data_IF_431412977214
#
_entry.id   IF_431412977214
#
_cell.length_a   1.000
_cell.length_b   1.000
_cell.length_c   1.000
_cell.angle_alpha   90.00
_cell.angle_beta   90.00
_cell.angle_gamma   90.00
#
_symmetry.space_group_name_H-M   'P 1'
#
loop_
_entity.id
_entity.type
_entity.pdbx_description
1 polymer ?
#
# COMPACT_ATOMS: atom_id res chain seq x y z
N UNK A 1 -19.92 -20.98 -14.81
CA UNK A 1 -20.53 -20.17 -13.28
C UNK A 1 -21.67 -21.37 -13.18
N UNK A 2 -23.06 -21.56 -14.52
CA UNK A 2 -23.71 -22.31 -13.73
C UNK A 2 -23.79 -24.16 -12.99
N UNK A 3 -22.40 -24.26 -13.49
CA UNK A 3 -22.18 -26.01 -13.01
C UNK A 3 -21.58 -26.16 -11.42
N UNK A 4 -21.52 -24.69 -11.12
CA UNK A 4 -20.51 -24.62 -10.02
C UNK A 4 -22.05 -24.19 -8.98
N UNK A 5 -22.98 -23.40 -9.61
CA UNK A 5 -24.05 -23.54 -8.39
C UNK A 5 -24.80 -24.53 -8.53
N UNK A 6 -25.49 -25.35 -9.49
CA UNK A 6 -25.71 -26.96 -9.32
C UNK A 6 -25.41 -27.78 -8.53
N UNK A 7 -23.64 -27.88 -8.68
CA UNK A 7 -23.07 -28.67 -7.52
C UNK A 7 -23.03 -28.05 -6.01
N UNK A 8 -22.86 -26.66 -5.51
CA UNK A 8 -23.01 -26.37 -4.20
C UNK A 8 -24.30 -26.39 -3.65
N UNK A 9 -25.63 -26.23 -4.58
CA UNK A 9 -26.75 -26.23 -4.34
C UNK A 9 -27.51 -27.87 -3.57
N UNK A 10 -26.64 -28.88 -4.29
CA UNK A 10 -26.89 -30.00 -3.65
C UNK A 10 -25.96 -30.91 -2.88
N UNK A 11 -25.13 -29.57 -1.98
CA UNK A 11 -24.26 -30.43 -0.85
C UNK A 11 -24.96 -29.90 0.62
N UNK A 12 -26.32 -30.83 1.03
CA UNK A 12 -26.54 -30.64 2.03
C UNK A 12 -25.59 -30.94 3.48
N UNK A 13 -24.75 -29.92 3.82
CA UNK A 13 -23.21 -30.08 4.43
C UNK A 13 -24.33 -30.29 5.76
N UNK A 14 -25.74 -30.13 6.15
CA UNK A 14 -26.35 -30.09 7.39
C UNK A 14 -26.77 -31.84 7.83
N UNK A 15 -27.24 -32.26 6.92
CA UNK A 15 -27.50 -34.19 6.94
C UNK A 15 -25.98 -34.86 6.44
N UNK A 16 -24.87 -34.62 5.78
CA UNK A 16 -23.72 -34.92 5.76
C UNK A 16 -22.90 -35.09 7.07
N UNK A 17 -22.98 -33.88 8.07
CA UNK A 17 -22.31 -34.20 8.82
C UNK A 17 -23.20 -34.57 10.16
N UNK A 18 -24.17 -34.48 9.85
CA UNK A 18 -25.30 -35.55 10.66
C UNK A 18 -24.98 -37.32 11.20
N UNK A 19 -24.79 -37.66 9.96
CA UNK A 19 -24.48 -39.02 9.22
C UNK A 19 -22.82 -39.53 9.51
N UNK A 20 -21.82 -38.46 9.96
CA UNK A 20 -20.51 -39.52 10.16
C UNK A 20 -20.00 -39.98 11.36
N UNK A 21 -19.55 -41.29 11.33
CA UNK A 21 -19.28 -41.51 12.19
C UNK A 21 -17.79 -40.96 12.70
N UNK A 22 -18.02 -40.96 14.38
CA UNK A 22 -16.83 -40.48 15.25
C UNK A 22 -15.58 -40.63 14.42
N UNK A 23 -14.94 -41.58 13.44
CA UNK A 23 -13.63 -41.76 13.03
C UNK A 23 -13.80 -40.77 11.92
N UNK A 24 -14.79 -40.68 11.12
CA UNK A 24 -14.72 -39.94 9.79
C UNK A 24 -15.08 -38.32 10.47
N UNK A 25 -16.01 -37.59 11.64
CA UNK A 25 -15.96 -36.29 11.88
C UNK A 25 -14.41 -35.88 12.84
N UNK A 26 -13.87 -36.60 13.17
CA UNK A 26 -12.13 -36.54 13.58
C UNK A 26 -11.49 -36.13 12.86
N UNK A 27 -11.11 -36.96 11.69
CA UNK A 27 -10.77 -36.93 10.06
C UNK A 27 -11.30 -35.94 9.78
N UNK A 28 -12.11 -34.89 9.37
CA UNK A 28 -13.02 -33.67 8.69
C UNK A 28 -12.02 -32.69 9.83
N UNK A 29 -12.70 -32.61 11.10
CA UNK A 29 -12.12 -32.02 11.95
C UNK A 29 -10.62 -31.52 11.35
N UNK A 30 -9.74 -32.54 11.16
CA UNK A 30 -8.06 -32.57 11.04
C UNK A 30 -7.82 -31.56 9.60
N UNK A 31 -8.74 -32.11 9.19
CA UNK A 31 -8.43 -31.66 7.72
C UNK A 31 -8.78 -30.26 7.65
N UNK A 32 -9.99 -30.00 8.09
CA UNK A 32 -10.07 -28.61 8.63
C UNK A 32 -8.89 -27.53 9.31
N UNK A 33 -8.72 -28.07 10.19
CA UNK A 33 -8.16 -27.23 11.19
C UNK A 33 -6.58 -27.62 9.88
N UNK A 34 -6.32 -27.93 9.75
CA UNK A 34 -5.02 -28.31 8.35
C UNK A 34 -4.78 -26.90 7.27
N UNK A 35 -6.27 -27.07 6.77
CA UNK A 35 -6.39 -26.17 5.85
C UNK A 35 -6.40 -25.06 6.14
N UNK A 36 -6.99 -25.06 7.24
CA UNK A 36 -6.88 -23.45 7.70
C UNK A 36 -5.68 -22.88 8.25
N UNK A 37 -4.70 -23.82 9.04
CA UNK A 37 -3.39 -23.59 9.35
C UNK A 37 -2.53 -23.00 8.10
N UNK A 38 -2.96 -23.88 7.45
CA UNK A 38 -2.09 -23.45 5.81
C UNK A 38 -2.66 -22.34 4.90
N UNK A 39 -3.75 -22.49 5.24
CA UNK A 39 -4.46 -21.17 4.89
C UNK A 39 -3.59 -19.59 5.50
N UNK A 40 -3.84 -19.81 6.59
CA UNK A 40 -3.11 -18.41 7.41
C UNK A 40 -1.48 -18.56 7.69
N UNK A 41 -0.62 -19.32 7.31
CA UNK A 41 0.13 -19.38 6.59
C UNK A 41 1.17 -18.71 5.80
N UNK A 42 -0.27 -19.09 4.00
CA UNK A 42 0.03 -19.11 2.94
C UNK A 42 -0.64 -17.72 3.12
N UNK A 43 -1.28 -17.00 3.69
CA UNK A 43 -1.76 -15.21 3.86
C UNK A 43 -0.26 -14.63 4.30
N UNK A 44 0.10 -14.89 5.64
CA UNK A 44 1.59 -14.19 6.21
C UNK A 44 2.95 -14.34 4.97
N UNK A 45 2.74 -15.63 4.75
CA UNK A 45 4.10 -15.78 3.72
C UNK A 45 3.97 -14.75 2.63
N UNK A 46 2.50 -14.63 2.04
CA UNK A 46 2.07 -13.57 0.99
C UNK A 46 2.58 -12.38 1.05
N UNK A 47 2.12 -11.50 2.75
CA UNK A 47 2.03 -10.05 3.31
C UNK A 47 3.81 -9.69 3.33
N UNK A 48 4.49 -11.18 3.85
CA UNK A 48 6.22 -11.14 3.94
C UNK A 48 6.83 -10.55 2.47
N UNK A 49 6.11 -11.30 1.72
CA UNK A 49 6.62 -11.27 0.19
C UNK A 49 6.42 -9.99 -0.19
N UNK A 50 5.14 -9.70 0.06
CA UNK A 50 4.87 -7.91 -0.37
C UNK A 50 5.68 -6.95 0.11
N UNK A 51 6.36 -7.68 1.56
CA UNK A 51 6.61 -5.70 2.34
C UNK A 51 8.27 -6.36 1.48
N UNK A 52 9.07 -7.04 1.46
CA UNK A 52 9.83 -7.28 1.16
C UNK A 52 10.45 -6.72 -0.47
N UNK A 53 8.81 -7.47 -1.28
CA UNK A 53 9.10 -6.66 -2.60
C UNK A 53 8.87 -4.85 -2.84
N UNK A 54 7.99 -4.57 -1.86
CA UNK A 54 7.83 -3.04 -1.62
C UNK A 54 9.09 -2.34 -1.50
N UNK A 55 9.76 -2.89 0.09
CA UNK A 55 11.15 -2.47 0.03
C UNK A 55 12.24 -2.64 -0.59
N UNK A 56 12.09 -3.88 -1.60
CA UNK A 56 13.61 -3.67 -2.76
C UNK A 56 12.93 -2.34 -3.44
N UNK A 57 11.62 -2.55 -4.41
CA UNK A 57 11.31 -1.48 -5.22
C UNK A 57 11.62 0.28 -4.51
N UNK A 58 10.48 0.33 -3.17
CA UNK A 58 11.38 1.68 -3.08
C UNK A 58 12.44 1.92 -2.41
N UNK A 59 12.94 1.01 -2.26
CA UNK A 59 14.68 1.20 -1.60
C UNK A 59 15.02 1.51 -2.85
N UNK A 60 15.06 1.00 -4.02
CA UNK A 60 15.57 1.43 -5.48
C UNK A 60 15.27 2.80 -6.19
N UNK A 61 14.01 2.90 -6.07
CA UNK A 61 13.32 4.24 -5.97
C UNK A 61 14.22 5.11 -5.83
N UNK A 62 14.18 5.44 -4.12
CA UNK A 62 14.52 6.36 -3.30
C UNK A 62 15.87 6.48 -3.44
N UNK A 63 16.73 5.62 -3.06
CA UNK A 63 17.89 5.68 -4.01
C UNK A 63 18.79 5.73 -4.62
N UNK A 64 17.90 6.03 -6.00
CA UNK A 64 18.40 6.54 -7.58
C UNK A 64 18.13 7.72 -7.42
N UNK A 65 16.38 8.21 -6.94
CA UNK A 65 16.30 9.71 -6.60
C UNK A 65 17.08 10.68 -5.83
N UNK A 66 17.56 9.97 -4.99
CA UNK A 66 18.80 10.84 -4.06
C UNK A 66 20.48 10.30 -3.89
N UNK A 67 20.93 10.03 -5.35
CA UNK A 67 22.19 9.58 -6.10
C UNK A 67 22.83 8.60 -5.13
N UNK A 68 22.60 7.59 -4.50
CA UNK A 68 23.06 7.00 -3.40
C UNK A 68 23.25 5.49 -4.21
N UNK A 69 24.28 4.92 -3.42
CA UNK A 69 24.40 3.04 -3.84
C UNK A 69 23.40 2.23 -3.26
N UNK A 70 22.76 1.46 -3.63
CA UNK A 70 21.64 0.37 -2.82
C UNK A 70 22.37 -0.16 -2.73
N UNK A 71 22.67 -1.01 -1.06
CA UNK A 71 23.88 -1.95 -0.68
C UNK A 71 22.39 -2.77 0.50
N UNK A 72 23.06 -3.97 1.00
CA UNK A 72 22.31 -4.95 1.58
C UNK A 72 22.30 -4.25 2.49
N UNK A 73 22.91 -3.70 3.37
CA UNK A 73 23.08 -3.32 4.74
C UNK A 73 22.12 -1.99 4.82
N UNK A 74 22.03 -1.28 3.75
CA UNK A 74 20.80 -0.06 3.67
C UNK A 74 19.70 -0.92 3.57
N UNK A 75 19.36 -1.72 2.22
CA UNK A 75 18.23 -2.62 1.95
C UNK A 75 17.71 -3.15 3.27
N UNK A 76 18.55 -3.73 4.78
CA UNK A 76 17.74 -4.80 5.52
C UNK A 76 17.19 -3.48 6.97
N UNK A 77 17.77 -2.23 6.97
CA UNK A 77 17.47 -1.18 7.60
C UNK A 77 16.58 -0.87 6.98
N UNK A 78 16.13 -0.59 5.67
CA UNK A 78 15.00 -0.09 5.42
C UNK A 78 13.72 -1.21 4.98
N UNK A 79 13.79 -2.37 5.07
CA UNK A 79 12.75 -3.78 5.44
C UNK A 79 12.29 -2.98 6.53
N UNK A 80 13.21 -2.84 7.80
CA UNK A 80 13.08 -3.15 9.37
C UNK A 80 12.37 -1.82 9.15
N UNK A 81 12.58 -1.01 8.87
CA UNK A 81 11.99 0.78 8.54
C UNK A 81 10.26 0.19 7.88
N UNK A 82 10.29 -0.47 7.21
CA UNK A 82 8.84 -0.79 6.61
C UNK A 82 8.07 -2.35 7.43
N UNK A 83 8.61 -2.87 7.51
CA UNK A 83 7.90 -3.70 8.67
C UNK A 83 7.68 -2.87 10.26
N UNK A 84 7.65 -1.82 10.49
CA UNK A 84 7.45 -1.32 11.85
C UNK A 84 6.41 0.15 11.31
N UNK A 85 6.82 0.61 9.85
CA UNK A 85 5.68 1.28 9.11
C UNK A 85 4.28 1.09 8.67
N UNK A 86 4.43 -0.19 7.85
CA UNK A 86 3.59 -0.85 6.80
C UNK A 86 2.11 -1.33 8.57
N UNK A 87 2.71 -1.94 9.08
CA UNK A 87 2.02 -2.65 10.25
C UNK A 87 1.23 -1.46 11.09
N UNK A 88 1.66 -0.30 11.02
CA UNK A 88 1.07 0.68 11.71
C UNK A 88 -0.09 1.48 11.01
N UNK A 89 0.04 1.58 10.20
CA UNK A 89 -0.86 1.99 8.98
C UNK A 89 -2.05 0.96 9.22
N UNK A 90 -1.59 -0.53 9.38
CA UNK A 90 -2.48 -1.49 8.96
C UNK A 90 -3.31 -1.75 10.04
N UNK A 91 -2.54 -1.54 10.95
CA UNK A 91 -3.38 -1.05 12.39
C UNK A 91 -4.68 -0.54 12.74
N UNK A 92 -4.36 0.95 12.03
CA UNK A 92 -4.72 2.32 12.06
C UNK A 92 -6.17 1.75 11.27
N UNK A 93 -5.96 1.50 10.17
CA UNK A 93 -7.20 1.24 9.13
C UNK A 93 -8.10 0.39 9.69
N UNK A 94 -7.53 -1.06 10.41
CA UNK A 94 -8.37 -2.29 11.24
C UNK A 94 -8.97 -1.71 12.55
N UNK A 95 -8.39 -0.61 13.20
CA UNK A 95 -8.85 -0.20 14.18
C UNK A 95 -10.54 0.92 13.89
N UNK A 96 -10.07 1.51 12.37
CA UNK A 96 -11.49 2.26 12.47
C UNK A 96 -12.40 1.44 11.33
N UNK A 97 -12.16 -0.08 11.25
CA UNK A 97 -12.92 -1.05 10.48
C UNK A 97 -13.67 -1.53 11.57
N UNK A 98 -13.29 -1.60 12.75
CA UNK A 98 -14.07 -2.08 14.05
C UNK A 98 -15.02 -1.32 15.16
N UNK A 99 -14.06 0.11 15.00
CA UNK A 99 -14.48 1.27 16.20
C UNK A 99 -15.68 1.96 15.39
N UNK A 100 -15.56 2.05 13.87
CA UNK A 100 -16.60 3.20 13.18
C UNK A 100 -17.46 2.66 12.57
N UNK A 101 -19.02 3.37 12.66
CA UNK A 101 -19.80 2.43 11.86
C UNK A 101 -19.65 2.51 10.71
N UNK A 102 -20.34 1.20 10.86
CA UNK A 102 -19.90 0.75 8.38
C UNK A 102 -20.02 1.44 7.73
N UNK A 103 -20.88 2.44 7.71
CA UNK A 103 -21.36 3.31 6.73
C UNK A 103 -20.45 4.44 6.77
N UNK A 104 -19.60 4.80 7.91
CA UNK A 104 -18.71 6.02 8.17
C UNK A 104 -17.23 5.47 7.42
N UNK A 105 -17.10 4.03 7.98
CA UNK A 105 -15.97 3.59 7.93
C UNK A 105 -14.44 3.90 6.82
N UNK A 106 -15.48 3.75 5.36
CA UNK A 106 -14.60 3.38 4.18
C UNK A 106 -14.38 4.64 3.85
N UNK A 107 -13.88 6.63 4.93
CA UNK A 107 -14.03 7.29 4.75
C UNK A 107 -12.83 7.72 5.49
N UNK A 108 -12.69 6.70 6.47
CA UNK A 108 -11.66 7.12 7.61
C UNK A 108 -10.56 6.45 6.53
N UNK A 109 -10.91 5.26 6.02
CA UNK A 109 -9.51 4.51 5.42
C UNK A 109 -9.21 5.05 4.65
N UNK A 110 -10.11 6.31 3.50
CA UNK A 110 -9.45 6.87 2.66
C UNK A 110 -8.24 7.99 2.86
N UNK A 111 -9.21 8.51 4.12
CA UNK A 111 -8.46 9.29 5.32
C UNK A 111 -6.52 9.40 5.49
N UNK A 112 -7.23 7.96 6.26
CA UNK A 112 -5.33 6.91 6.65
C UNK A 112 -4.89 6.83 5.44
N UNK A 113 -5.33 6.16 4.05
CA UNK A 113 -4.23 6.34 3.03
C UNK A 113 -3.91 7.28 2.72
N UNK A 114 -4.58 8.55 2.11
CA UNK A 114 -3.71 9.71 2.20
C UNK A 114 -3.22 9.86 2.92
N UNK A 115 -2.77 10.19 3.87
CA UNK A 115 -2.38 10.69 5.71
C UNK A 115 -0.98 9.56 5.39
N UNK A 116 -1.16 8.31 5.03
CA UNK A 116 -0.04 6.98 5.25
C UNK A 116 1.12 7.57 4.32
N UNK A 117 0.31 7.89 2.81
CA UNK A 117 0.46 8.63 1.49
C UNK A 117 1.83 9.38 1.63
N UNK A 118 1.00 10.80 2.13
CA UNK A 118 1.42 11.96 2.66
C UNK A 118 2.99 11.91 3.25
N UNK A 119 2.87 10.96 4.76
CA UNK A 119 4.27 10.96 5.55
C UNK A 119 5.15 9.82 4.97
N UNK A 120 4.80 8.97 3.88
CA UNK A 120 5.72 8.06 3.74
C UNK A 120 6.46 9.14 2.50
N UNK A 121 5.91 9.59 1.84
CA UNK A 121 7.05 10.62 0.57
C UNK A 121 8.15 11.76 1.80
N UNK A 122 7.67 11.56 2.46
CA UNK A 122 8.84 12.68 3.85
C UNK A 122 9.54 11.78 4.53
N UNK A 123 8.72 10.33 4.83
CA UNK A 123 9.97 9.23 5.82
C UNK A 123 11.01 8.94 4.89
N UNK A 124 10.75 8.50 3.71
CA UNK A 124 11.62 7.82 2.78
C UNK A 124 13.20 8.55 2.47
N UNK A 125 12.69 9.72 1.94
CA UNK A 125 14.02 11.18 1.90
C UNK A 125 14.74 10.77 3.09
N UNK A 126 14.07 11.28 3.98
CA UNK A 126 14.61 11.57 5.42
C UNK A 126 15.15 10.60 6.04
N UNK A 127 14.47 9.09 6.04
CA UNK A 127 15.40 7.98 6.63
C UNK A 127 16.89 7.56 5.22
N UNK A 128 16.88 8.18 4.07
CA UNK A 128 17.82 7.81 3.22
C UNK A 128 19.12 9.11 3.75
N UNK A 129 18.61 10.07 4.48
CA UNK A 129 19.64 11.28 4.59
C UNK A 129 20.53 10.48 6.07
N UNK A 130 19.69 10.32 7.16
CA UNK A 130 20.17 9.07 8.64
C UNK A 130 20.36 8.25 8.37
N UNK A 131 19.36 7.14 7.59
CA UNK A 131 19.79 5.84 7.90
C UNK A 131 18.96 5.08 9.36
N UNK A 132 18.29 6.16 10.20
CA UNK A 132 17.80 5.65 11.64
C UNK A 132 16.36 5.53 11.57
N UNK A 133 15.40 4.77 12.73
CA UNK A 133 14.73 4.64 12.92
C UNK A 133 13.89 5.30 13.58
N UNK A 134 15.00 6.27 14.14
CA UNK A 134 14.29 7.26 15.01
C UNK A 134 14.10 8.63 14.29
N UNK A 135 14.03 8.39 12.93
CA UNK A 135 13.35 9.39 11.94
C UNK A 135 11.58 9.46 11.92
N UNK A 136 10.99 8.24 12.19
CA UNK A 136 9.79 8.07 12.15
C UNK A 136 9.12 9.37 12.67
N UNK A 137 9.63 9.38 13.83
CA UNK A 137 9.56 11.03 14.51
C UNK A 137 9.73 12.19 13.85
N UNK A 138 11.09 12.05 13.59
CA UNK A 138 11.71 13.55 12.93
C UNK A 138 10.26 13.45 11.29
N UNK A 139 9.98 12.60 10.72
CA UNK A 139 8.75 12.80 9.23
C UNK A 139 7.92 13.06 9.70
N UNK A 140 7.26 12.72 11.23
CA UNK A 140 5.80 13.07 11.67
C UNK A 140 5.77 14.96 11.80
N UNK A 141 7.04 14.97 12.90
CA UNK A 141 7.26 16.43 13.20
C UNK A 141 7.43 17.44 11.93
N UNK A 142 8.31 16.98 10.93
CA UNK A 142 8.50 18.12 9.80
C UNK A 142 7.25 17.86 9.06
N UNK A 143 6.42 16.77 8.86
CA UNK A 143 5.39 16.53 7.95
C UNK A 143 3.89 17.22 8.98
N UNK A 144 3.99 17.95 9.88
CA UNK A 144 3.14 18.70 10.61
C UNK A 144 3.32 20.06 10.69
N UNK A 145 4.30 20.20 10.85
CA UNK A 145 4.93 21.60 11.11
C UNK A 145 5.26 22.41 9.89
N UNK A 146 5.16 21.65 8.62
CA UNK A 146 5.69 22.14 7.29
C UNK A 146 5.15 21.69 6.33
N UNK A 147 3.62 21.49 6.88
CA UNK A 147 2.56 20.79 6.25
C UNK A 147 2.33 21.92 4.57
N UNK A 148 2.18 23.08 4.69
CA UNK A 148 2.04 23.91 3.66
C UNK A 148 3.07 23.60 2.77
N UNK A 149 4.11 23.60 3.11
CA UNK A 149 5.05 23.31 2.18
C UNK A 149 5.16 21.97 1.33
N UNK A 150 4.34 21.15 1.92
CA UNK A 150 3.98 19.65 1.35
C UNK A 150 2.81 19.54 0.84
N UNK A 151 1.77 20.21 0.42
CA UNK A 151 0.70 20.64 0.25
C UNK A 151 0.45 20.88 -1.26
N UNK A 152 1.15 21.98 -1.27
CA UNK A 152 1.65 22.77 -2.58
C UNK A 152 1.80 21.96 -3.78
N UNK A 153 2.46 21.10 -3.59
CA UNK A 153 3.57 20.34 -5.09
C UNK A 153 1.45 19.19 -4.92
N UNK A 154 1.22 18.76 -4.18
CA UNK A 154 -0.18 17.62 -4.56
C UNK A 154 -1.32 18.76 -4.74
N UNK A 155 -1.70 19.91 -4.49
CA UNK A 155 -2.55 20.59 -5.18
C UNK A 155 -2.04 21.21 -6.45
N UNK A 156 -0.55 21.29 -6.95
CA UNK A 156 0.35 21.43 -8.45
C UNK A 156 -0.43 20.13 -9.42
N UNK A 157 -0.43 18.77 -8.58
CA UNK A 157 -0.31 17.60 -9.02
C UNK A 157 -2.02 17.78 -9.66
N UNK A 158 -2.81 17.76 -8.63
CA UNK A 158 -4.03 17.81 -9.20
C UNK A 158 -4.35 18.46 -10.05
N UNK A 159 -4.56 20.18 -9.88
CA UNK A 159 -4.70 20.94 -10.71
C UNK A 159 -3.98 19.84 -12.36
N UNK A 160 -2.77 19.81 -12.42
CA UNK A 160 -1.77 19.55 -13.91
C UNK A 160 -2.66 18.21 -14.25
N UNK A 161 -2.75 17.28 -13.05
CA UNK A 161 -3.97 15.98 -13.26
C UNK A 161 -4.72 16.26 -13.91
N UNK A 162 -6.17 17.12 -13.90
CA UNK A 162 -7.01 17.43 -14.12
C UNK A 162 -6.96 18.27 -15.57
N UNK A 163 -5.67 19.09 -15.96
CA UNK A 163 -5.87 19.73 -17.00
C UNK A 163 -4.99 18.69 -18.14
N UNK A 164 -4.35 17.57 -17.43
CA UNK A 164 -4.17 16.62 -18.80
C UNK A 164 -5.14 15.49 -18.90
N UNK A 165 -5.82 15.39 -17.53
CA UNK A 165 -7.01 14.61 -18.75
C UNK A 165 -8.42 15.29 -19.37
N UNK A 166 -8.41 16.83 -18.75
CA UNK A 166 -9.26 17.29 -19.74
C UNK A 166 -8.80 17.23 -21.38
N UNK A 167 -7.05 17.52 -21.39
CA UNK A 167 -6.85 18.09 -22.72
C UNK A 167 -7.05 16.41 -23.18
N UNK A 168 -6.50 15.48 -22.42
CA UNK A 168 -7.04 13.80 -23.09
C UNK A 168 -8.21 13.55 -23.53
N UNK A 169 -9.25 14.05 -22.95
CA UNK A 169 -10.91 13.68 -23.49
C UNK A 169 -11.08 14.77 -24.54
N UNK A 170 -10.50 15.93 -24.48
CA UNK A 170 -10.98 16.77 -25.67
C UNK A 170 -10.48 15.52 -26.78
N UNK A 171 -9.26 15.83 -27.39
CA UNK A 171 -8.31 14.65 -27.72
C UNK A 171 -8.83 13.59 -27.85
N UNK A 172 -9.15 12.64 -26.85
CA UNK A 172 -9.63 11.30 -27.26
C UNK A 172 -11.16 11.30 -28.53
N UNK A 173 -11.90 12.31 -27.98
CA UNK A 173 -13.21 12.53 -29.29
C UNK A 173 -13.18 12.40 -30.14
N UNK A 174 -11.43 13.02 -31.08
CA UNK A 174 -11.52 13.47 -32.42
C UNK A 174 -10.32 12.34 -32.68
N UNK A 175 -9.49 11.57 -31.98
CA UNK A 175 -8.31 10.60 -32.50
C UNK A 175 -8.82 9.98 -31.40
N UNK A 176 -9.07 8.50 -31.52
CA UNK A 176 -8.78 7.16 -30.43
C UNK A 176 -7.36 7.13 -30.28
N UNK A 177 -7.03 7.87 -29.57
CA UNK A 177 -5.85 7.93 -28.43
C UNK A 177 -5.75 6.50 -27.69
N UNK A 178 -4.54 5.52 -27.87
CA UNK A 178 -4.23 4.89 -27.13
C UNK A 178 -4.21 5.11 -25.20
N UNK A 179 -5.21 4.50 -24.25
CA UNK A 179 -4.59 5.52 -23.06
C UNK A 179 -3.66 4.98 -22.60
N UNK A 180 -2.65 4.10 -22.89
CA UNK A 180 -1.81 4.06 -22.38
C UNK A 180 -0.42 5.20 -22.37
N UNK A 181 -0.74 6.01 -23.43
CA UNK A 181 -0.22 7.85 -23.36
C UNK A 181 -0.42 8.12 -22.54
N UNK A 182 -1.97 8.18 -21.83
CA UNK A 182 -2.44 9.00 -20.62
C UNK A 182 -1.28 8.36 -19.14
N UNK A 183 -1.22 7.24 -19.34
CA UNK A 183 -0.19 6.24 -17.96
C UNK A 183 1.29 6.73 -18.45
N UNK A 184 1.43 6.98 -19.40
CA UNK A 184 2.84 7.22 -19.81
C UNK A 184 3.49 8.72 -19.13
N UNK A 185 2.66 9.55 -19.46
CA UNK A 185 2.80 10.95 -18.70
C UNK A 185 2.60 10.87 -17.34
N UNK A 186 1.75 10.53 -16.78
CA UNK A 186 1.02 10.30 -15.33
C UNK A 186 3.03 9.70 -14.80
N UNK A 187 3.59 8.68 -15.06
CA UNK A 187 4.57 7.83 -14.61
C UNK A 187 5.65 8.95 -15.17
N UNK A 188 5.86 9.73 -15.72
CA UNK A 188 6.55 10.91 -15.48
C UNK A 188 6.59 11.49 -14.71
N UNK A 189 5.68 12.12 -14.46
CA UNK A 189 4.95 13.05 -13.44
C UNK A 189 4.98 12.54 -12.37
N UNK A 190 4.94 11.51 -11.75
CA UNK A 190 5.01 10.79 -10.28
C UNK A 190 6.51 10.65 -10.27
N UNK A 191 7.37 10.22 -11.24
CA UNK A 191 8.81 10.17 -11.39
C UNK A 191 9.62 11.67 -10.90
N UNK A 192 9.12 13.02 -11.38
CA UNK A 192 9.38 14.32 -11.08
C UNK A 192 9.03 14.64 -9.98
N UNK A 193 8.04 14.19 -9.15
CA UNK A 193 7.33 14.93 -7.56
C UNK A 193 8.59 14.16 -7.04
N UNK A 194 8.58 12.65 -7.00
CA UNK A 194 9.69 12.05 -5.78
C UNK A 194 11.35 13.40 -5.43
N UNK A 195 11.64 13.71 -6.73
CA UNK A 195 12.63 13.98 -6.86
C UNK A 195 12.17 15.43 -6.24
N UNK A 196 11.22 16.49 -6.41
CA UNK A 196 10.68 17.59 -5.45
C UNK A 196 10.57 17.03 -4.12
N UNK A 197 9.92 15.95 -4.09
CA UNK A 197 10.10 15.43 -2.33
C UNK A 197 11.37 15.40 -1.52
N UNK A 198 12.44 14.76 -2.17
CA UNK A 198 13.83 14.88 -1.92
C UNK A 198 14.60 15.91 -1.61
N UNK A 199 14.39 16.73 -2.50
CA UNK A 199 15.36 18.56 -2.51
C UNK A 199 14.53 18.74 -1.16
N UNK A 200 13.05 19.28 -1.09
CA UNK A 200 12.30 19.99 -0.35
C UNK A 200 12.36 19.41 1.06
N UNK A 201 12.73 17.90 1.30
CA UNK A 201 12.61 17.29 2.51
C UNK A 201 14.36 17.35 3.06
N UNK A 202 15.41 17.60 1.86
CA UNK A 202 16.81 17.95 2.40
C UNK A 202 16.82 19.50 2.63
N UNK A 203 15.94 20.33 1.96
CA UNK A 203 16.48 22.05 2.48
C UNK A 203 15.51 21.93 3.76
N UNK A 204 14.87 21.14 4.05
CA UNK A 204 13.76 21.82 5.44
C UNK A 204 14.63 21.19 6.96
N UNK A 205 15.72 19.77 6.44
CA UNK A 205 16.05 19.30 7.62
C UNK A 205 17.59 19.73 7.94
N UNK A 206 17.81 21.05 7.38
CA UNK A 206 19.13 21.44 7.44
C UNK A 206 18.64 21.96 9.31
#
# INVERSE_FOLDING_TARGET
>A
MKIIEKKAANVDLAQNLLGLNQQAASSLLTSVRGFFFFLIFSAILFLLLMVINWSVFKGLIWTTTADKKFNFGFFKKFLLLNLIWLPSWFLLIFLFAVIINPETSPIFMIVTLAVAFYFTNILYPLFLKENKLRIIKEAFKLGIKKIHQFIVPYAIIIILFFMILNAYNLIAIRVNLNPNVFFGILLVFIAWLRYYFVEIVYSLHK
#
